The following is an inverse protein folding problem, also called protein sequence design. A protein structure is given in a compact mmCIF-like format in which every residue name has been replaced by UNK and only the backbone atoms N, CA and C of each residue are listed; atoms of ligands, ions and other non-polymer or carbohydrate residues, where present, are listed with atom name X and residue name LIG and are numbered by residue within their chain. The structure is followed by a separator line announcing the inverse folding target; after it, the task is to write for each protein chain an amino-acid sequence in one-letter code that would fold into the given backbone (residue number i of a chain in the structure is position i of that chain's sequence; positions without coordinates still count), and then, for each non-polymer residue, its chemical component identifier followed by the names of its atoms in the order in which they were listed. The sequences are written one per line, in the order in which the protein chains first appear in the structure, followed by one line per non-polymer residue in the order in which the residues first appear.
data_IF_779274603441
#
_entry.id   IF_779274603441
#
_cell.length_a   1.000
_cell.length_b   1.000
_cell.length_c   1.000
_cell.angle_alpha   90.00
_cell.angle_beta   90.00
_cell.angle_gamma   90.00
#
_symmetry.space_group_name_H-M   'P 1'
#
loop_
_entity.id
_entity.type
_entity.pdbx_description
1 polymer ?
#
# COMPACT_ATOMS: atom_id res chain seq x y z
N UNK A 1 11.65 -13.36 -13.76
CA UNK A 1 11.33 -13.01 -12.25
C UNK A 1 11.98 -11.46 -13.09
N UNK A 2 10.96 -10.07 -12.85
CA UNK A 2 12.08 -9.07 -12.98
C UNK A 2 12.46 -8.89 -11.98
N UNK A 3 13.57 -8.25 -11.56
CA UNK A 3 14.56 -8.43 -10.19
C UNK A 3 14.11 -6.67 -9.87
N UNK A 4 13.84 -5.73 -9.04
CA UNK A 4 13.39 -4.34 -8.68
C UNK A 4 14.31 -4.43 -7.38
N UNK A 5 15.46 -3.65 -7.00
CA UNK A 5 15.50 -2.91 -5.57
C UNK A 5 14.11 -2.40 -4.76
N UNK A 6 13.43 -1.74 -5.75
CA UNK A 6 12.72 -0.61 -4.88
C UNK A 6 10.75 -1.06 -4.79
N UNK A 7 10.21 -0.80 -4.12
CA UNK A 7 9.04 -0.48 -4.20
C UNK A 7 8.14 0.49 -3.73
N UNK A 8 6.97 1.21 -4.31
CA UNK A 8 6.23 1.98 -3.78
C UNK A 8 4.60 0.71 -2.98
N UNK A 9 4.85 0.85 -1.65
CA UNK A 9 3.63 0.35 -1.29
C UNK A 9 2.60 1.29 -0.81
N UNK A 10 1.64 1.14 -1.43
CA UNK A 10 0.05 1.86 -0.58
C UNK A 10 -0.43 1.12 -0.07
N UNK A 11 -0.61 1.80 1.36
CA UNK A 11 -1.22 1.02 2.70
C UNK A 11 -3.32 1.47 2.54
N UNK A 12 -3.33 2.73 2.16
CA UNK A 12 -4.74 3.28 2.80
C UNK A 12 -5.11 3.91 1.19
N UNK A 13 -5.10 2.68 0.46
CA UNK A 13 -5.74 3.02 -1.26
C UNK A 13 -7.29 2.70 -1.13
N UNK A 14 -7.81 1.98 -0.17
CA UNK A 14 -9.09 1.87 -0.70
C UNK A 14 -10.03 2.97 -0.36
N UNK A 15 -11.49 2.97 -0.46
CA UNK A 15 -12.52 3.74 -1.24
C UNK A 15 -12.51 4.23 0.58
N UNK A 16 -12.34 3.49 1.51
CA UNK A 16 -13.43 3.94 2.83
C UNK A 16 -12.35 4.58 3.18
N UNK A 17 -10.97 4.58 3.41
CA UNK A 17 -9.47 5.49 3.95
C UNK A 17 -10.04 6.90 2.97
N UNK A 18 -10.69 6.88 1.81
CA UNK A 18 -10.54 8.12 0.63
C UNK A 18 -11.90 8.31 0.49
N UNK A 19 -12.71 8.07 0.56
CA UNK A 19 -14.15 8.35 0.51
C UNK A 19 -14.60 9.92 1.41
N UNK A 20 -15.45 11.04 0.92
CA UNK A 20 -15.87 11.74 1.76
C UNK A 20 -14.83 12.33 2.89
N UNK A 21 -13.14 12.63 2.44
CA UNK A 21 -12.54 13.35 2.59
C UNK A 21 -12.57 14.80 2.04
N UNK A 22 -12.26 15.52 2.60
CA UNK A 22 -12.11 17.49 2.04
C UNK A 22 -10.88 17.26 1.24
N UNK A 23 -10.00 16.63 1.35
CA UNK A 23 -8.42 16.64 0.26
C UNK A 23 -8.82 14.96 -0.57
N UNK A 24 -9.75 14.76 -0.30
CA UNK A 24 -9.70 13.03 -1.37
C UNK A 24 -9.34 13.17 -2.62
N UNK A 25 -9.47 14.04 -3.67
CA UNK A 25 -9.22 14.35 -4.89
C UNK A 25 -7.62 14.57 -4.86
N UNK A 26 -7.41 15.64 -4.09
CA UNK A 26 -6.04 16.04 -4.41
C UNK A 26 -4.96 15.05 -4.10
N UNK A 27 -5.30 14.10 -2.79
CA UNK A 27 -4.28 13.02 -2.09
C UNK A 27 -4.02 11.67 -3.23
N UNK A 28 -5.61 11.84 -3.68
CA UNK A 28 -5.24 10.65 -4.56
C UNK A 28 -4.67 10.82 -6.09
N UNK A 29 -4.92 12.11 -6.47
CA UNK A 29 -4.24 12.50 -7.72
C UNK A 29 -3.09 12.67 -7.64
N UNK A 30 -2.32 13.21 -6.13
CA UNK A 30 -0.80 12.76 -6.17
C UNK A 30 -0.02 11.44 -6.21
N UNK A 31 -1.04 10.29 -4.99
CA UNK A 31 -0.99 8.99 -5.17
C UNK A 31 -0.97 8.43 -6.33
N UNK A 32 -1.93 8.65 -7.31
CA UNK A 32 -1.37 8.25 -8.66
C UNK A 32 -0.48 8.52 -9.18
N UNK A 33 -0.04 9.89 -9.34
CA UNK A 33 1.09 10.41 -9.87
C UNK A 33 2.27 9.09 -9.45
N UNK A 34 2.59 9.18 -8.19
CA UNK A 34 3.62 7.87 -7.95
C UNK A 34 3.61 6.78 -8.34
N UNK A 35 2.14 6.62 -8.34
CA UNK A 35 2.04 5.07 -8.99
C UNK A 35 2.63 5.18 -10.09
N UNK A 36 2.22 6.17 -10.93
CA UNK A 36 2.83 6.04 -12.75
C UNK A 36 4.52 6.17 -12.93
N UNK A 37 5.24 7.29 -11.91
CA UNK A 37 6.51 7.09 -11.63
C UNK A 37 7.02 6.01 -11.49
N UNK A 38 6.62 5.61 -10.05
CA UNK A 38 7.56 4.17 -9.74
C UNK A 38 6.98 3.32 -10.92
N UNK A 39 6.09 2.54 -11.58
CA UNK A 39 6.00 2.12 -12.53
C UNK A 39 6.99 2.46 -13.58
N UNK A 40 6.99 3.48 -14.27
CA UNK A 40 7.75 4.48 -15.24
C UNK A 40 9.10 3.86 -14.94
N UNK A 41 9.60 3.88 -13.65
CA UNK A 41 10.98 3.72 -13.12
C UNK A 41 11.25 2.00 -13.19
N UNK A 42 10.30 1.23 -13.33
CA UNK A 42 10.79 -0.53 -13.16
C UNK A 42 10.53 -0.82 -11.81
N UNK A 43 9.68 0.34 -10.91
CA UNK A 43 9.62 -0.27 -9.20
C UNK A 43 8.64 -1.07 -9.38
N UNK A 44 8.78 -2.07 -7.94
CA UNK A 44 7.42 -2.88 -7.60
C UNK A 44 6.53 -1.76 -7.45
N UNK A 45 5.15 -1.87 -7.74
CA UNK A 45 3.82 -1.50 -6.60
C UNK A 45 3.30 -2.27 -6.01
N UNK A 46 3.15 -2.41 -4.88
CA UNK A 46 2.75 -2.99 -4.31
C UNK A 46 1.40 -2.31 -3.23
N UNK A 47 0.30 -2.53 -3.34
CA UNK A 47 -1.12 -2.28 -2.42
C UNK A 47 -1.61 -3.53 -1.56
N UNK A 48 -2.04 -2.51 -0.43
CA UNK A 48 -2.25 -3.10 0.59
C UNK A 48 -3.89 -3.25 0.99
N UNK A 49 -4.62 -4.12 1.01
CA UNK A 49 -6.27 -4.37 0.92
C UNK A 49 -6.41 -4.62 2.37
N UNK A 50 -6.72 -4.03 3.38
CA UNK A 50 -7.58 -4.66 4.25
C UNK A 50 -8.99 -4.90 4.50
N UNK A 51 -9.18 -6.12 4.98
CA UNK A 51 -10.12 -7.39 5.35
C UNK A 51 -10.70 -6.36 6.54
N UNK A 52 -12.17 -5.95 6.63
CA UNK A 52 -12.84 -5.25 7.33
C UNK A 52 -12.64 -5.62 8.67
N UNK A 53 -12.24 -4.94 9.65
CA UNK A 53 -12.61 -5.36 11.56
C UNK A 53 -13.57 -5.37 11.51
N UNK A 54 -14.35 -6.45 13.11
CA UNK A 54 -14.91 -6.83 13.32
C UNK A 54 -15.96 -5.79 13.97
N UNK A 55 -17.44 -5.09 13.40
CA UNK A 55 -17.87 -3.70 13.48
C UNK A 55 -17.73 -2.78 13.14
N UNK A 56 -16.88 -2.69 11.91
CA UNK A 56 -16.47 -1.63 10.74
C UNK A 56 -17.68 -1.38 10.28
N UNK A 57 -18.16 -0.05 10.02
CA UNK A 57 -18.85 0.51 9.03
C UNK A 57 -19.10 0.26 7.85
N UNK A 58 -18.24 -0.43 7.40
CA UNK A 58 -17.52 -1.08 6.30
C UNK A 58 -17.44 -2.82 5.98
N UNK A 59 -17.80 -3.70 4.97
CA UNK A 59 -17.77 -4.91 4.82
C UNK A 59 -16.57 -5.15 4.17
N UNK A 60 -15.84 -6.04 3.90
CA UNK A 60 -14.93 -6.98 3.20
C UNK A 60 -16.03 -7.41 2.10
N UNK A 61 -14.84 -7.21 1.01
CA UNK A 61 -15.69 -7.23 -0.58
C UNK A 61 -17.28 -6.30 -0.75
N UNK A 62 -17.39 -5.78 0.35
CA UNK A 62 -18.29 -4.52 -0.15
C UNK A 62 -17.75 -3.69 -1.30
N UNK A 63 -18.78 -2.35 -2.21
CA UNK A 63 -17.89 -1.40 -2.48
C UNK A 63 -17.08 -0.37 -1.87
N UNK A 64 -16.94 -0.28 -0.76
CA UNK A 64 -16.38 0.18 0.23
C UNK A 64 -14.95 0.05 0.58
N UNK A 65 -15.29 -1.59 0.43
CA UNK A 65 -14.14 -2.01 0.64
C UNK A 65 -12.61 -2.26 -0.67
N UNK A 66 -13.06 -1.85 -1.99
CA UNK A 66 -12.61 -1.96 -2.96
C UNK A 66 -11.35 -0.83 -3.07
N UNK A 67 -10.33 -1.16 -4.02
CA UNK A 67 -9.32 0.37 -4.18
C UNK A 67 -10.33 1.58 -4.48
N UNK A 68 -9.97 2.44 -4.50
CA UNK A 68 -10.21 3.46 -4.41
C UNK A 68 -10.05 3.64 -6.08
N UNK A 69 -10.57 4.31 -7.16
CA UNK A 69 -10.98 3.89 -8.12
C UNK A 69 -10.00 5.11 -9.02
N UNK A 70 -9.10 5.48 -8.40
CA UNK A 70 -7.91 6.23 -9.06
C UNK A 70 -6.51 5.15 -8.87
N UNK A 71 -6.86 4.28 -8.18
CA UNK A 71 -6.09 2.87 -8.21
C UNK A 71 -6.01 1.82 -8.37
N UNK A 72 -5.64 0.72 -9.14
CA UNK A 72 -6.05 0.24 -9.92
C UNK A 72 -4.07 -1.19 -9.97
N UNK A 73 -4.40 -2.05 -9.83
CA UNK A 73 -3.45 -2.76 -9.82
C UNK A 73 -3.41 -3.90 -11.03
N UNK A 74 -2.33 -3.51 -11.72
CA UNK A 74 -1.86 -4.02 -13.00
C UNK A 74 -1.19 -5.29 -12.80
N UNK A 75 -0.86 -5.80 -14.36
CA UNK A 75 -0.14 -7.20 -14.37
C UNK A 75 1.21 -7.16 -13.52
N UNK A 76 2.01 -7.63 -12.76
CA UNK A 76 3.10 -7.50 -12.48
C UNK A 76 3.27 -6.73 -10.64
N UNK A 77 1.83 -6.00 -10.53
CA UNK A 77 1.73 -5.37 -9.27
C UNK A 77 1.43 -6.71 -8.31
N UNK A 78 1.81 -6.01 -7.07
CA UNK A 78 1.28 -6.77 -5.83
C UNK A 78 0.15 -6.37 -5.24
N UNK A 79 -0.72 -7.05 -4.89
CA UNK A 79 -2.08 -6.96 -4.51
C UNK A 79 -2.31 -7.53 -2.95
N UNK A 80 -2.08 -7.36 -2.07
CA UNK A 80 -2.06 -8.31 -0.84
C UNK A 80 -3.36 -7.93 -0.25
N UNK A 81 -4.03 -8.67 0.11
CA UNK A 81 -4.95 -8.68 1.72
C UNK A 81 -4.26 -8.95 2.98
N UNK A 82 -4.80 -8.18 3.40
CA UNK A 82 -4.31 -8.40 5.53
C UNK A 82 -5.22 -7.88 5.89
N UNK A 83 -5.44 -8.65 7.13
CA UNK A 83 -6.61 -8.71 8.37
C UNK A 83 -5.91 -8.34 9.49
N UNK A 84 -4.81 -7.99 10.05
CA UNK A 84 -4.43 -7.14 10.88
C UNK A 84 -3.47 -5.62 10.65
N UNK A 85 -3.29 -4.76 11.38
CA UNK A 85 -3.15 -3.34 11.45
C UNK A 85 -1.60 -3.81 10.38
N UNK A 86 -0.78 -4.53 10.55
CA UNK A 86 0.89 -4.79 10.08
C UNK A 86 0.18 -5.26 8.61
N UNK A 87 1.04 -4.97 7.45
CA UNK A 87 0.70 -5.48 6.42
C UNK A 87 2.05 -6.55 6.12
N UNK A 88 2.71 -7.03 6.80
CA UNK A 88 3.47 -8.22 7.16
C UNK A 88 3.05 -9.28 7.58
N UNK A 89 1.99 -9.06 8.59
CA UNK A 89 1.49 -10.29 9.96
C UNK A 89 0.20 -10.79 9.15
N UNK A 90 0.89 -11.91 9.02
CA UNK A 90 -0.28 -13.56 8.32
C UNK A 90 -0.01 -12.78 6.91
N UNK A 91 -0.20 -12.50 5.97
CA UNK A 91 0.03 -11.74 4.19
C UNK A 91 1.35 -12.47 3.66
N UNK A 92 1.30 -12.78 2.62
CA UNK A 92 2.31 -12.81 1.62
C UNK A 92 3.87 -11.83 1.18
N UNK A 93 3.48 -10.54 1.77
CA UNK A 93 3.94 -9.35 1.52
C UNK A 93 5.24 -9.29 1.37
N UNK A 94 5.98 -9.56 2.30
CA UNK A 94 7.45 -10.28 2.31
C UNK A 94 8.30 -11.24 1.50
N UNK A 95 6.98 -12.25 1.52
CA UNK A 95 7.95 -13.10 0.17
C UNK A 95 7.51 -12.91 -0.71
N UNK A 96 6.86 -11.94 -1.43
CA UNK A 96 6.78 -11.18 -2.30
C UNK A 96 7.15 -10.30 -3.13
N UNK A 97 8.32 -9.31 -1.73
CA UNK A 97 9.08 -8.44 -2.03
C UNK A 97 10.31 -9.17 -2.25
N UNK A 98 10.75 -10.27 -0.86
CA UNK A 98 11.66 -10.26 -1.18
C UNK A 98 12.52 -11.22 -2.14
N UNK A 99 11.13 -12.37 -2.79
CA UNK A 99 10.99 -12.84 -4.08
C UNK A 99 11.44 -11.77 -5.54
N UNK A 100 11.29 -10.74 -5.43
CA UNK A 100 11.59 -9.30 -6.35
C UNK A 100 12.97 -8.94 -6.32
N UNK A 101 13.37 -9.12 -5.37
CA UNK A 101 14.64 -8.74 -4.49
C UNK A 101 14.50 -6.98 -4.28
N UNK A 102 13.20 -6.93 -3.43
CA UNK A 102 13.77 -5.53 -3.24
C UNK A 102 14.17 -5.08 -1.48
N UNK A 103 14.77 -3.80 -1.54
CA UNK A 103 15.65 -3.51 -0.89
C UNK A 103 14.88 -2.40 -0.20
N UNK A 104 14.60 -1.49 -1.72
CA UNK A 104 14.17 -0.06 -0.51
C UNK A 104 12.37 -0.16 -0.81
N UNK A 105 11.85 -0.05 0.12
CA UNK A 105 10.25 0.44 0.40
C UNK A 105 9.84 1.90 0.38
N UNK A 106 9.65 2.22 -0.37
CA UNK A 106 8.53 3.93 0.08
C UNK A 106 7.17 3.74 -0.17
N UNK A 107 7.12 4.19 0.93
CA UNK A 107 5.43 4.44 1.71
C UNK A 107 4.60 5.29 1.49
N UNK A 108 3.52 5.14 0.94
CA UNK A 108 2.61 5.93 0.58
C UNK A 108 1.23 5.75 1.42
N UNK A 109 1.15 6.51 2.63
CA UNK A 109 -0.19 5.73 3.76
C UNK A 109 -1.09 7.05 4.54
N UNK A 110 -1.93 7.26 5.24
CA UNK A 110 -2.49 8.33 5.69
C UNK A 110 -1.71 8.52 6.66
N UNK A 111 -1.06 9.50 7.38
CA UNK A 111 -0.33 9.62 8.00
C UNK A 111 -1.49 9.32 9.45
N UNK A 112 -0.69 8.93 10.78
CA UNK A 112 -1.11 8.31 12.29
C UNK A 112 -1.93 7.36 12.10
N UNK A 113 -2.14 7.08 11.40
CA UNK A 113 -2.96 5.36 11.12
C UNK A 113 -1.77 4.57 11.60
N UNK A 114 -2.87 3.62 12.79
CA UNK A 114 -2.41 2.04 13.13
C UNK A 114 -1.23 1.45 12.06
N UNK A 115 -1.81 1.25 11.07
CA UNK A 115 -1.64 0.82 9.94
C UNK A 115 -0.15 1.11 9.38
N UNK A 116 0.25 2.43 9.29
CA UNK A 116 1.37 2.79 9.09
C UNK A 116 2.46 2.43 10.05
N UNK A 117 2.16 2.65 11.32
CA UNK A 117 3.28 2.40 12.24
C UNK A 117 3.52 0.73 12.70
N UNK A 118 2.38 0.22 12.73
CA UNK A 118 2.74 -1.38 12.80
C UNK A 118 3.64 -2.12 11.55
N UNK A 119 3.35 -1.34 9.63
CA UNK A 119 3.87 -1.77 8.93
C UNK A 119 5.31 -1.25 8.56
N UNK A 120 5.57 0.07 8.96
CA UNK A 120 6.81 0.32 9.09
C UNK A 120 8.08 0.04 9.93
N UNK A 121 7.87 -0.35 11.06
CA UNK A 121 8.02 -1.32 12.29
C UNK A 121 8.83 -2.50 12.32
N UNK A 122 7.53 -3.23 10.97
CA UNK A 122 7.86 -5.13 10.54
C UNK A 122 8.77 -4.68 9.22
N UNK A 123 8.23 -3.72 8.13
CA UNK A 123 9.16 -3.27 6.89
C UNK A 123 11.06 -3.45 7.54
N UNK A 124 11.32 -2.27 8.86
CA UNK A 124 12.12 -2.48 9.02
C UNK A 124 12.94 -3.83 9.83
N UNK A 125 11.98 -4.67 10.34
CA UNK A 125 12.47 -5.94 10.83
C UNK A 125 12.76 -6.84 9.95
N UNK A 126 11.77 -7.08 8.42
CA UNK A 126 12.05 -7.51 7.43
C UNK A 126 13.57 -7.21 6.85
N UNK A 127 14.23 -6.27 7.23
CA UNK A 127 15.62 -6.09 6.67
C UNK A 127 15.46 -4.73 5.44
N UNK A 128 14.46 -4.22 5.07
CA UNK A 128 14.06 -3.05 4.10
C UNK A 128 14.90 -1.82 4.61
N UNK A 129 14.92 -1.25 4.09
CA UNK A 129 15.26 0.08 3.74
C UNK A 129 14.14 0.97 3.69
N UNK A 130 13.50 1.80 4.58
CA UNK A 130 12.08 2.54 4.39
C UNK A 130 12.75 3.84 4.31
N UNK A 131 11.90 4.61 3.16
CA UNK A 131 11.73 6.03 2.87
C UNK A 131 10.33 5.82 2.58
N UNK A 132 10.13 7.47 3.16
CA UNK A 132 8.75 8.25 3.51
C UNK A 132 8.72 8.78 2.03
N UNK A 133 7.66 8.82 1.34
CA UNK A 133 7.17 9.47 -0.22
C UNK A 133 6.44 10.88 1.05
N UNK A 134 7.32 11.76 1.97
CA UNK A 134 6.62 12.58 2.02
C UNK A 134 6.04 13.79 1.08
N UNK A 135 4.77 13.86 0.59
CA UNK A 135 4.71 14.51 -0.44
C UNK A 135 4.96 15.96 0.18
N UNK A 136 5.63 16.74 -0.65
CA UNK A 136 6.12 18.16 -0.28
C UNK A 136 5.16 19.51 -0.55
#
# INVERSE_FOLDING_TARGET
MTLTPNALLLLNAQRHDLEDRSDERALARDWAHHVDEARAAGWLVAFVQWDAPRGADWETFSKAWTLHPDFRAEQGDVLVRAGRPDAFEGSELAAQLHGRAVRTLHVLALPGTPELAATLASAQAEGFAVSDLVPA
#
